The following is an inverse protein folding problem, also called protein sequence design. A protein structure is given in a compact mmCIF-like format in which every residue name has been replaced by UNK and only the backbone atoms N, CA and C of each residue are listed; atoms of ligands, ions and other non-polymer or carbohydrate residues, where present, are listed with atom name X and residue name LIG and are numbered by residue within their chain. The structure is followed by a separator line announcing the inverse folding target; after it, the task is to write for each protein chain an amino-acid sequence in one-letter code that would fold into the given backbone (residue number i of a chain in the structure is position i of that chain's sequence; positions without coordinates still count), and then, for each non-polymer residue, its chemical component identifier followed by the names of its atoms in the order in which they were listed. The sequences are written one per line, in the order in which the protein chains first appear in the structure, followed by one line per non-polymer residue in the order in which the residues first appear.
data_IF_794122517353
#
_entry.id   IF_794122517353
#
_cell.length_a   1.000
_cell.length_b   1.000
_cell.length_c   1.000
_cell.angle_alpha   90.00
_cell.angle_beta   90.00
_cell.angle_gamma   90.00
#
_symmetry.space_group_name_H-M   'P 1'
#
loop_
_entity.id
_entity.type
_entity.pdbx_description
1 polymer ?
#
# COMPACT_ATOMS: atom_id res chain seq x y z
N UNK A 1 -8.57 9.27 21.98
CA UNK A 1 -9.02 7.67 21.91
C UNK A 1 -10.06 8.49 22.80
N UNK A 2 -9.68 9.68 23.83
CA UNK A 2 -10.76 10.27 24.49
C UNK A 2 -12.12 10.35 23.76
N UNK A 3 -12.36 11.14 22.46
CA UNK A 3 -13.18 11.31 21.84
C UNK A 3 -14.43 10.41 21.18
N UNK A 4 -14.28 9.10 21.32
CA UNK A 4 -14.71 7.85 21.15
C UNK A 4 -15.27 6.81 22.54
N UNK A 5 -14.97 6.89 23.34
CA UNK A 5 -15.29 6.17 24.78
C UNK A 5 -16.29 5.49 24.86
N UNK A 6 -17.52 6.84 24.78
CA UNK A 6 -18.79 6.31 24.49
C UNK A 6 -19.03 4.89 23.70
N UNK A 7 -18.58 5.18 21.99
CA UNK A 7 -19.14 4.18 21.03
C UNK A 7 -18.12 3.01 21.54
N UNK A 8 -17.02 2.60 22.16
CA UNK A 8 -16.18 2.13 22.64
C UNK A 8 -16.96 0.79 23.61
N UNK A 9 -17.48 1.46 24.48
CA UNK A 9 -18.42 1.06 25.26
C UNK A 9 -19.53 -0.19 24.73
N UNK A 10 -20.49 0.45 23.55
CA UNK A 10 -21.31 0.16 23.39
C UNK A 10 -21.26 -1.05 22.15
N UNK A 11 -19.85 -0.66 21.87
CA UNK A 11 -19.30 -2.16 21.19
C UNK A 11 -18.41 -3.21 21.82
N UNK A 12 -19.01 -3.16 22.96
CA UNK A 12 -17.93 -4.57 23.96
C UNK A 12 -16.52 -4.21 24.26
N UNK A 13 -16.45 -3.06 23.58
CA UNK A 13 -14.50 -2.96 23.80
C UNK A 13 -14.02 -2.16 25.37
N UNK A 14 -14.97 -2.28 25.89
CA UNK A 14 -14.91 -1.64 27.35
C UNK A 14 -14.60 -0.08 27.24
N UNK A 15 -14.09 0.84 28.91
CA UNK A 15 -13.86 1.84 28.84
C UNK A 15 -12.32 2.79 29.00
N UNK A 16 -11.65 1.81 28.59
CA UNK A 16 -10.29 2.52 28.57
C UNK A 16 -8.99 2.01 27.43
N UNK A 17 -9.65 1.99 26.05
CA UNK A 17 -8.59 1.15 25.10
C UNK A 17 -7.20 2.20 25.44
N UNK A 18 -6.39 2.08 25.98
CA UNK A 18 -5.47 3.10 26.41
C UNK A 18 -4.11 3.54 24.99
N UNK A 19 -3.43 4.53 25.29
CA UNK A 19 -2.22 4.35 24.22
C UNK A 19 -1.24 3.42 24.35
N UNK A 20 -1.33 2.94 25.78
CA UNK A 20 -0.18 2.12 26.12
C UNK A 20 -0.42 0.65 25.47
N UNK A 21 -2.27 0.21 26.30
CA UNK A 21 -2.96 -1.17 25.55
C UNK A 21 -2.41 -1.49 24.08
N UNK A 22 -2.77 -0.03 23.69
CA UNK A 22 -2.87 -0.41 21.70
C UNK A 22 -1.09 -0.91 21.30
N UNK A 23 -0.32 0.04 22.16
CA UNK A 23 0.87 -0.02 21.50
C UNK A 23 1.56 -1.97 22.30
N UNK A 24 1.24 -2.22 23.13
CA UNK A 24 1.15 -3.75 23.61
C UNK A 24 0.53 -4.55 22.93
N UNK A 25 -0.10 -4.23 22.61
CA UNK A 25 -1.19 -5.03 21.46
C UNK A 25 -0.53 -5.61 20.19
N UNK A 26 -0.34 -4.68 19.80
CA UNK A 26 0.20 -4.09 18.13
C UNK A 26 2.38 -4.68 18.31
N UNK A 27 2.39 -4.63 19.13
CA UNK A 27 4.10 -5.12 19.78
C UNK A 27 4.14 -6.63 19.38
N UNK A 28 2.29 -7.50 20.40
CA UNK A 28 2.39 -8.74 20.14
C UNK A 28 1.81 -9.14 19.60
N UNK A 29 1.00 -8.43 18.37
CA UNK A 29 0.29 -9.16 17.08
C UNK A 29 0.90 -9.46 15.65
N UNK A 30 0.86 -10.24 15.41
CA UNK A 30 0.98 -10.48 13.76
C UNK A 30 0.25 -9.38 12.62
N UNK A 31 1.60 -8.64 12.04
CA UNK A 31 1.44 -7.79 11.17
C UNK A 31 0.46 -8.23 9.71
N UNK A 32 0.24 -9.54 9.36
CA UNK A 32 0.07 -10.09 8.56
C UNK A 32 -2.21 -9.91 9.01
N UNK A 33 -2.96 -9.90 10.10
CA UNK A 33 -3.84 -9.33 10.21
C UNK A 33 -4.12 -7.86 9.42
N UNK A 34 -3.30 -7.38 9.66
CA UNK A 34 -3.38 -6.14 8.96
C UNK A 34 -3.40 -5.98 7.14
N UNK A 35 -2.60 -6.67 7.28
CA UNK A 35 -2.28 -6.88 5.46
C UNK A 35 -3.31 -7.21 5.08
N UNK A 36 -3.61 -8.43 5.33
CA UNK A 36 -5.00 -9.34 5.05
C UNK A 36 -6.07 -8.58 4.61
N UNK A 37 -6.21 -7.53 5.84
CA UNK A 37 -7.40 -6.82 6.11
C UNK A 37 -7.76 -5.77 5.10
N UNK A 38 -6.28 -5.09 4.77
CA UNK A 38 -5.95 -4.03 4.19
C UNK A 38 -6.54 -4.56 2.77
N UNK A 39 -5.66 -5.60 2.35
CA UNK A 39 -5.99 -6.43 0.92
C UNK A 39 -7.77 -6.94 0.71
N UNK A 40 -8.30 -7.05 1.82
CA UNK A 40 -9.51 -7.47 1.82
C UNK A 40 -10.57 -5.76 1.41
N UNK A 41 -10.35 -4.99 2.27
CA UNK A 41 -11.04 -3.93 2.04
C UNK A 41 -10.51 -3.67 0.32
N UNK A 42 -9.21 -3.52 0.41
CA UNK A 42 -9.28 -2.91 -1.53
C UNK A 42 -9.78 -4.19 -2.06
N UNK A 43 -9.98 -5.39 -2.26
CA UNK A 43 -10.83 -5.99 -2.96
C UNK A 43 -12.39 -5.45 -2.94
N UNK A 44 -13.08 -5.54 -1.91
CA UNK A 44 -13.87 -5.54 -1.72
C UNK A 44 -14.19 -3.57 -2.01
N UNK A 45 -13.76 -2.82 -2.09
CA UNK A 45 -13.85 -1.36 -2.53
C UNK A 45 -14.04 -1.63 -3.79
N UNK A 46 -13.05 -2.58 -4.55
CA UNK A 46 -13.23 -2.48 -5.91
C UNK A 46 -14.42 -2.67 -6.41
N UNK A 47 -14.86 -4.20 -5.41
CA UNK A 47 -16.05 -4.76 -6.18
C UNK A 47 -17.24 -3.54 -6.58
N UNK A 48 -17.38 -2.88 -5.29
CA UNK A 48 -18.45 -1.96 -5.39
C UNK A 48 -18.41 -0.59 -5.96
N UNK A 49 -17.14 -0.30 -6.73
CA UNK A 49 -17.32 0.53 -7.64
C UNK A 49 -17.76 -0.12 -9.21
N UNK A 50 -18.57 0.58 -9.25
CA UNK A 50 -19.43 0.11 -10.80
C UNK A 50 -19.13 0.88 -11.39
N UNK A 51 -18.98 2.11 -11.20
CA UNK A 51 -18.73 3.33 -12.35
C UNK A 51 -17.54 3.48 -12.91
N UNK A 52 -17.18 2.67 -14.26
CA UNK A 52 -16.49 3.41 -15.18
C UNK A 52 -16.55 4.45 -16.24
N UNK A 53 -15.55 5.13 -15.68
CA UNK A 53 -15.68 6.31 -16.28
C UNK A 53 -15.62 6.53 -17.41
N UNK A 54 -14.43 5.80 -17.88
CA UNK A 54 -14.05 5.70 -19.22
C UNK A 54 -14.17 4.90 -20.37
N UNK A 55 -15.21 3.76 -19.92
CA UNK A 55 -15.51 2.50 -20.83
C UNK A 55 -14.63 1.80 -20.72
N UNK A 56 -13.46 1.99 -20.10
CA UNK A 56 -11.66 1.23 -19.98
C UNK A 56 -11.04 0.21 -18.93
N UNK A 57 -11.16 -0.75 -19.83
CA UNK A 57 -10.82 -2.18 -18.89
C UNK A 57 -9.50 -2.27 -18.72
N UNK A 58 -9.53 -2.39 -17.57
CA UNK A 58 -7.74 -2.81 -16.81
C UNK A 58 -6.95 -1.10 -17.35
N UNK A 59 -7.17 -0.59 -16.33
CA UNK A 59 -6.33 0.94 -16.47
C UNK A 59 -5.92 1.49 -14.99
N UNK A 60 -4.51 0.82 -15.14
CA UNK A 60 -3.72 1.25 -13.69
C UNK A 60 -2.82 2.28 -13.69
N UNK A 61 -2.14 3.01 -12.93
CA UNK A 61 -1.41 4.14 -12.94
C UNK A 61 -0.27 3.42 -11.59
N UNK A 62 0.87 3.54 -11.84
CA UNK A 62 1.65 2.74 -11.18
C UNK A 62 2.24 4.30 -10.40
N UNK A 63 2.54 4.56 -9.03
CA UNK A 63 3.42 5.29 -8.30
C UNK A 63 3.81 4.93 -7.02
N UNK A 64 4.85 5.42 -6.57
CA UNK A 64 5.44 5.28 -5.07
C UNK A 64 5.37 6.41 -4.43
N UNK A 65 5.11 6.25 -2.85
CA UNK A 65 5.29 7.59 -1.92
C UNK A 65 6.53 6.77 -0.94
N UNK A 66 7.13 7.77 -0.62
CA UNK A 66 8.16 7.82 0.70
C UNK A 66 7.28 7.75 1.62
N UNK A 67 7.51 7.36 2.50
CA UNK A 67 6.90 7.43 4.56
C UNK A 67 8.46 7.83 5.09
N UNK A 68 8.91 9.01 5.68
CA UNK A 68 9.46 8.62 6.68
C UNK A 68 9.46 8.52 7.78
N UNK A 69 10.57 7.80 8.55
CA UNK A 69 10.96 7.02 9.75
C UNK A 69 11.20 7.45 10.44
N UNK A 70 11.35 7.45 11.86
CA UNK A 70 12.89 7.63 12.97
C UNK A 70 13.38 6.35 12.73
N UNK A 71 14.80 6.33 12.85
CA UNK A 71 16.02 5.46 12.70
C UNK A 71 15.67 4.41 13.93
N UNK A 72 16.08 5.60 14.83
CA UNK A 72 16.46 4.36 16.36
C UNK A 72 15.00 3.42 16.79
N UNK A 73 13.45 3.67 16.05
CA UNK A 73 12.18 2.91 16.41
C UNK A 73 12.67 2.13 15.09
N UNK A 74 13.31 2.08 14.16
CA UNK A 74 12.71 1.27 12.46
C UNK A 74 14.18 0.99 11.68
N UNK A 75 15.12 0.22 12.74
CA UNK A 75 16.36 0.15 12.04
C UNK A 75 16.78 -0.32 10.65
N UNK A 76 15.30 -1.30 10.62
CA UNK A 76 15.57 -2.44 9.00
C UNK A 76 15.11 -1.56 7.86
N UNK A 77 14.80 -0.32 8.42
CA UNK A 77 14.58 0.44 7.15
C UNK A 77 15.52 1.85 6.67
N UNK A 78 16.82 1.56 7.03
CA UNK A 78 17.55 2.79 6.42
C UNK A 78 17.86 3.12 4.47
N UNK A 79 17.18 4.47 4.84
CA UNK A 79 17.21 4.99 4.01
C UNK A 79 18.48 5.77 3.39
N UNK A 80 19.34 7.00 4.70
CA UNK A 80 19.83 7.36 4.95
C UNK A 80 21.01 7.22 6.30
N UNK A 81 22.20 8.15 6.29
CA UNK A 81 22.70 8.21 7.39
C UNK A 81 22.10 8.41 8.61
N UNK A 82 20.94 9.39 8.68
CA UNK A 82 20.69 9.60 9.80
C UNK A 82 19.21 9.86 9.21
N UNK A 83 18.67 9.07 8.31
CA UNK A 83 16.53 8.73 8.11
C UNK A 83 16.56 7.81 7.19
N UNK A 84 14.98 6.88 8.32
CA UNK A 84 14.70 6.12 7.64
C UNK A 84 13.93 6.35 7.07
N UNK A 85 13.05 5.36 6.21
CA UNK A 85 11.96 5.46 5.57
C UNK A 85 11.49 4.55 4.51
N UNK A 86 10.28 4.48 4.10
CA UNK A 86 9.62 3.19 3.39
C UNK A 86 9.12 3.81 2.21
N UNK A 87 9.47 2.63 0.61
CA UNK A 87 8.27 3.11 0.01
C UNK A 87 7.13 2.38 0.27
N UNK A 88 6.45 2.91 -0.38
CA UNK A 88 4.67 2.05 -0.34
C UNK A 88 4.62 2.47 -2.07
N UNK A 89 5.03 1.17 -3.19
CA UNK A 89 4.23 1.13 -4.33
C UNK A 89 3.23 0.71 -4.23
N UNK A 90 2.62 2.03 -5.34
CA UNK A 90 0.88 1.30 -5.61
C UNK A 90 0.20 1.11 -6.86
N UNK A 91 -0.18 0.41 -7.49
CA UNK A 91 -0.88 -0.01 -8.74
C UNK A 91 -2.13 0.77 -8.37
N UNK A 92 -3.16 1.84 -9.01
CA UNK A 92 -3.70 2.26 -8.78
C UNK A 92 -5.14 2.42 -9.68
N UNK A 93 -5.92 1.85 -9.47
CA UNK A 93 -7.10 1.58 -10.79
C UNK A 93 -7.73 3.10 -10.67
N UNK A 94 -7.51 3.49 -12.07
CA UNK A 94 -7.92 4.49 -12.34
C UNK A 94 -9.15 4.94 -12.63
N UNK A 95 -10.10 3.95 -13.13
CA UNK A 95 -11.35 3.72 -13.15
C UNK A 95 -12.07 3.92 -12.16
N UNK A 96 -11.67 2.52 -11.04
CA UNK A 96 -12.32 2.47 -9.46
C UNK A 96 -11.71 3.37 -8.32
N UNK A 97 -10.60 4.25 -8.96
CA UNK A 97 -10.45 5.40 -7.83
C UNK A 97 -9.67 4.73 -6.20
N UNK A 98 -8.92 3.34 -6.67
CA UNK A 98 -8.59 2.86 -5.61
C UNK A 98 -7.35 1.83 -5.64
N UNK A 99 -6.77 1.75 -4.73
CA UNK A 99 -5.44 0.88 -5.21
C UNK A 99 -5.61 -0.67 -5.44
N UNK A 100 -5.00 -1.21 -6.53
CA UNK A 100 -5.41 -2.52 -6.67
C UNK A 100 -4.37 -3.33 -6.36
N UNK A 101 -3.48 -2.68 -6.03
CA UNK A 101 -2.05 -3.65 -5.42
C UNK A 101 -0.98 -2.90 -5.00
N UNK A 102 -0.36 -3.34 -3.51
CA UNK A 102 0.46 -2.14 -2.87
C UNK A 102 1.39 -3.23 -2.28
N UNK A 103 2.88 -2.51 -2.61
CA UNK A 103 4.34 -3.50 -2.16
C UNK A 103 4.71 -2.33 -1.73
N UNK A 104 5.39 -3.11 -0.22
CA UNK A 104 5.85 -1.83 1.11
C UNK A 104 7.88 -2.35 0.57
N UNK A 105 8.57 -1.35 0.34
CA UNK A 105 10.06 -1.57 0.17
C UNK A 105 10.78 -0.68 1.01
N UNK A 106 11.94 -0.88 1.37
CA UNK A 106 12.77 -0.08 1.99
C UNK A 106 13.30 1.37 1.05
N UNK A 107 13.20 2.42 1.91
CA UNK A 107 13.06 3.49 0.69
C UNK A 107 14.35 3.90 -0.26
N UNK A 108 15.44 2.92 0.11
CA UNK A 108 16.53 3.15 -0.60
C UNK A 108 16.60 2.14 -1.94
N UNK A 109 15.51 1.60 -2.35
CA UNK A 109 15.37 0.37 -3.52
C UNK A 109 14.67 1.67 -4.37
N UNK A 110 15.73 1.19 -5.86
CA UNK A 110 15.10 2.03 -7.10
C UNK A 110 13.54 1.65 -7.96
N UNK A 111 12.68 2.52 -8.11
CA UNK A 111 11.55 2.07 -8.11
C UNK A 111 11.46 0.98 -9.47
N UNK A 112 12.10 0.87 -10.72
CA UNK A 112 12.59 0.01 -11.19
C UNK A 112 12.79 -1.58 -10.97
N UNK A 113 12.49 -2.06 -9.82
CA UNK A 113 13.48 -3.45 -9.37
C UNK A 113 12.02 -3.65 -8.77
N UNK A 114 11.36 -2.98 -8.30
CA UNK A 114 9.71 -3.71 -8.90
C UNK A 114 8.71 -3.68 -9.48
N UNK A 115 9.18 -3.41 -10.61
CA UNK A 115 8.48 -3.44 -11.58
C UNK A 115 7.67 -4.77 -12.30
N UNK A 116 8.58 -6.26 -11.79
CA UNK A 116 8.77 -7.30 -11.66
C UNK A 116 7.40 -7.82 -11.25
N UNK A 117 7.47 -7.19 -9.41
CA UNK A 117 6.28 -7.50 -8.72
C UNK A 117 4.51 -6.93 -9.00
N UNK A 118 4.85 -6.57 -10.24
CA UNK A 118 3.59 -5.92 -10.26
C UNK A 118 2.58 -6.85 -10.90
N UNK A 119 1.24 -7.10 -10.43
CA UNK A 119 0.57 -7.97 -11.45
C UNK A 119 -0.39 -7.35 -12.46
N UNK A 120 0.75 -8.09 -13.65
CA UNK A 120 0.46 -7.29 -14.96
C UNK A 120 -0.57 -8.10 -15.40
N UNK A 121 -1.85 -7.83 -16.23
CA UNK A 121 -3.17 -8.02 -16.38
C UNK A 121 -2.45 -8.11 -18.20
N UNK A 122 -3.18 -9.32 -18.92
CA UNK A 122 -3.26 -8.73 -20.52
C UNK A 122 -4.28 -8.12 -20.69
N UNK A 123 -3.80 -6.84 -21.52
CA UNK A 123 -4.54 -6.45 -22.42
C UNK A 123 -5.08 -4.91 -21.77
N UNK A 124 -4.17 -4.61 -20.10
CA UNK A 124 -4.19 -3.92 -19.63
C UNK A 124 -3.56 -2.75 -19.91
N UNK A 125 -3.92 -1.48 -19.32
CA UNK A 125 -2.99 -0.21 -19.99
C UNK A 125 -2.58 0.26 -18.52
N UNK A 126 -1.00 0.37 -18.38
CA UNK A 126 -0.11 1.06 -16.86
C UNK A 126 0.29 2.19 -17.95
N UNK A 127 0.06 3.02 -16.50
CA UNK A 127 0.64 4.23 -16.77
C UNK A 127 1.60 4.61 -15.65
N UNK A 128 2.87 4.71 -16.04
CA UNK A 128 4.33 5.10 -15.55
C UNK A 128 4.68 6.68 -15.42
N UNK A 129 5.12 7.08 -14.30
CA UNK A 129 6.14 7.76 -15.04
C UNK A 129 7.70 7.65 -15.19
N UNK A 130 8.46 8.97 -15.81
CA UNK A 130 9.78 8.76 -16.18
C UNK A 130 10.74 8.02 -15.42
N UNK A 131 10.48 7.80 -14.45
CA UNK A 131 11.57 7.28 -13.11
C UNK A 131 11.44 5.58 -13.38
N UNK A 132 10.24 4.96 -14.08
CA UNK A 132 10.09 3.41 -14.42
C UNK A 132 10.58 3.61 -15.94
N UNK A 133 11.00 4.58 -16.45
CA UNK A 133 11.89 3.87 -17.90
C UNK A 133 13.06 3.10 -18.12
N UNK A 134 12.49 2.54 -17.98
CA UNK A 134 13.73 0.61 -17.99
C UNK A 134 12.73 -0.25 -18.73
N UNK A 135 14.03 -0.16 -20.06
CA UNK A 135 13.46 -0.87 -21.21
C UNK A 135 13.33 -2.47 -21.19
N UNK A 136 14.14 -3.02 -20.19
CA UNK A 136 14.59 -4.47 -19.87
C UNK A 136 12.96 -5.14 -19.38
N UNK A 137 12.84 -4.26 -18.26
CA UNK A 137 11.19 -4.45 -17.59
C UNK A 137 10.02 -4.04 -18.85
N UNK A 138 10.24 -2.98 -19.31
CA UNK A 138 9.03 -3.09 -20.42
C UNK A 138 9.31 -3.62 -21.54
N UNK A 139 10.19 -4.41 -22.18
CA UNK A 139 10.47 -5.54 -22.89
C UNK A 139 9.87 -6.81 -22.61
N UNK A 140 10.00 -6.82 -21.10
CA UNK A 140 9.42 -8.17 -20.72
C UNK A 140 8.25 -8.35 -20.31
N UNK A 141 7.56 -7.08 -19.83
CA UNK A 141 5.99 -6.67 -19.95
C UNK A 141 5.27 -7.21 -21.11
N UNK A 142 6.22 -6.60 -22.64
CA UNK A 142 5.56 -6.56 -23.59
C UNK A 142 5.50 -8.25 -24.04
N UNK A 143 6.09 -9.29 -23.42
CA UNK A 143 6.13 -10.29 -23.99
C UNK A 143 5.32 -11.49 -23.38
N UNK A 144 4.95 -11.08 -21.97
CA UNK A 144 4.04 -11.84 -21.07
C UNK A 144 2.34 -11.96 -21.70
#
# INVERSE_FOLDING_TARGET
MEVHVGKLYHLGIGKSVTRSNLSKANEQRDYHIFEEYATFMIVETCKRRIEKIFELDGHYAFDSTTIDLCLPMFEWVKFRKHKGGIKVHTLYDVEAEVPAFVHITSANIHYSKVMPEIPYELGAHYIFDHGYNDFSNLYTINRS
#
